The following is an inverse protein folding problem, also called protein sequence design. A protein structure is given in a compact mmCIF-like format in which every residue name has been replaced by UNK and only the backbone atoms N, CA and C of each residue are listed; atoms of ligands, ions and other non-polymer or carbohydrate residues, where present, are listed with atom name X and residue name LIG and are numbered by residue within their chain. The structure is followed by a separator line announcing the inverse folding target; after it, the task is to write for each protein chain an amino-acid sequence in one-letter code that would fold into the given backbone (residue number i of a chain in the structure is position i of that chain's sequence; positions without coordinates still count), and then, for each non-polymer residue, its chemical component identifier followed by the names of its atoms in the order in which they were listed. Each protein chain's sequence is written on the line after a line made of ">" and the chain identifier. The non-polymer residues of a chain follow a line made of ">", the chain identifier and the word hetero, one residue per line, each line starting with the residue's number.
data_IF_244071041600
#
_entry.id   IF_244071041600
#
_cell.length_a   1.000
_cell.length_b   1.000
_cell.length_c   1.000
_cell.angle_alpha   90.00
_cell.angle_beta   90.00
_cell.angle_gamma   90.00
#
_symmetry.space_group_name_H-M   'P 1'
#
loop_
_entity.id
_entity.type
_entity.pdbx_description
1 polymer ?
#
# COMPACT_ATOMS: atom_id res chain seq x y z
N UNK A 1 -18.85 -19.95 -29.29
CA UNK A 1 -17.44 -19.05 -29.53
C UNK A 1 -16.69 -18.48 -28.37
N UNK A 2 -15.00 -19.02 -28.20
CA UNK A 2 -14.16 -18.84 -26.73
C UNK A 2 -14.72 -17.38 -27.02
N UNK A 3 -14.43 -17.32 -24.93
CA UNK A 3 -14.53 -16.20 -24.41
C UNK A 3 -12.83 -15.51 -24.57
N UNK A 4 -13.17 -14.24 -25.25
CA UNK A 4 -11.76 -13.88 -25.20
C UNK A 4 -11.50 -12.85 -24.11
N UNK A 5 -9.95 -13.34 -23.81
CA UNK A 5 -9.61 -12.29 -22.44
C UNK A 5 -8.51 -11.69 -22.62
N UNK A 6 -8.87 -10.25 -22.17
CA UNK A 6 -7.63 -9.44 -22.82
C UNK A 6 -6.71 -9.72 -21.15
N UNK A 7 -5.05 -9.49 -21.47
CA UNK A 7 -4.11 -9.18 -20.11
C UNK A 7 -3.20 -8.34 -20.59
N UNK A 8 -3.83 -6.84 -20.54
CA UNK A 8 -2.94 -5.39 -20.58
C UNK A 8 -1.65 -5.39 -19.75
N UNK A 9 -1.74 -5.91 -18.82
CA UNK A 9 -0.51 -5.84 -17.96
C UNK A 9 0.40 -6.96 -17.23
N UNK A 10 1.65 -6.67 -17.26
CA UNK A 10 2.58 -7.85 -16.94
C UNK A 10 2.28 -8.67 -16.05
N UNK A 11 2.26 -9.89 -16.24
CA UNK A 11 1.65 -10.96 -14.93
C UNK A 11 2.68 -12.20 -15.36
N UNK A 12 2.38 -12.28 -13.67
CA UNK A 12 3.07 -14.13 -13.41
C UNK A 12 2.57 -14.93 -14.93
N UNK A 13 4.16 -15.68 -15.12
CA UNK A 13 3.59 -16.90 -16.24
C UNK A 13 3.04 -17.77 -15.69
N UNK A 14 2.68 -18.46 -14.41
CA UNK A 14 1.43 -19.43 -13.83
C UNK A 14 -0.09 -18.63 -13.56
N UNK A 15 0.05 -17.37 -13.45
CA UNK A 15 -1.10 -16.57 -13.42
C UNK A 15 -1.94 -16.52 -15.03
N UNK A 16 -0.86 -17.00 -15.97
CA UNK A 16 -1.78 -16.71 -17.58
C UNK A 16 -1.86 -17.98 -17.85
N UNK A 17 -1.23 -19.59 -17.30
CA UNK A 17 -1.34 -20.16 -17.95
C UNK A 17 -2.33 -21.26 -17.39
N UNK A 18 -3.14 -20.68 -16.00
CA UNK A 18 -4.72 -20.90 -15.77
C UNK A 18 -5.54 -20.35 -16.21
N UNK A 19 -5.43 -19.56 -17.09
CA UNK A 19 -6.35 -18.62 -18.02
C UNK A 19 -6.06 -19.61 -19.63
N UNK A 20 -4.75 -19.85 -20.02
CA UNK A 20 -4.45 -20.43 -21.23
C UNK A 20 -4.82 -22.08 -20.84
N UNK A 21 -4.94 -22.90 -19.90
CA UNK A 21 -5.46 -23.96 -19.80
C UNK A 21 -6.55 -24.83 -20.04
N UNK A 22 -7.70 -23.40 -19.93
CA UNK A 22 -9.25 -23.39 -19.94
C UNK A 22 -9.53 -23.42 -21.44
N UNK A 23 -10.30 -24.23 -22.30
CA UNK A 23 -10.58 -24.84 -23.20
C UNK A 23 -11.30 -23.92 -23.91
N UNK A 24 -12.21 -23.02 -22.65
CA UNK A 24 -12.93 -22.28 -23.26
C UNK A 24 -12.98 -21.12 -23.59
N UNK A 25 -11.39 -20.43 -23.53
CA UNK A 25 -10.81 -19.14 -23.37
C UNK A 25 -10.35 -18.85 -24.12
N UNK A 26 -9.90 -17.82 -24.66
CA UNK A 26 -8.75 -17.28 -26.07
C UNK A 26 -8.37 -15.99 -25.33
N UNK A 27 -7.30 -16.57 -24.64
CA UNK A 27 -6.13 -15.45 -24.16
C UNK A 27 -5.70 -15.08 -24.66
N UNK A 28 -5.57 -13.41 -24.88
CA UNK A 28 -4.55 -12.45 -25.60
C UNK A 28 -3.50 -11.40 -24.61
N UNK A 29 -2.13 -11.92 -24.54
CA UNK A 29 -1.58 -11.19 -23.84
C UNK A 29 -0.55 -9.76 -24.21
N UNK A 30 -1.06 -8.72 -24.08
CA UNK A 30 -0.64 -7.45 -24.90
C UNK A 30 -0.43 -6.24 -23.68
N UNK A 31 1.02 -6.48 -22.71
CA UNK A 31 1.17 -5.48 -21.95
C UNK A 31 1.76 -4.49 -22.61
N UNK A 32 1.27 -3.08 -21.87
CA UNK A 32 1.79 -1.52 -22.10
C UNK A 32 1.21 -1.69 -23.49
N UNK A 33 -0.26 -1.82 -23.48
CA UNK A 33 -0.91 -0.94 -24.35
C UNK A 33 -0.92 0.69 -23.88
N UNK A 34 -0.82 1.74 -24.81
CA UNK A 34 -1.18 2.89 -25.16
C UNK A 34 -3.24 2.88 -24.65
N UNK A 35 -3.79 3.66 -24.02
CA UNK A 35 -4.93 3.75 -23.59
C UNK A 35 -5.63 4.16 -24.63
N UNK A 36 -5.41 4.78 -26.10
CA UNK A 36 -5.97 5.11 -27.04
C UNK A 36 -6.05 3.87 -28.23
N UNK A 37 -4.90 2.97 -28.01
CA UNK A 37 -5.48 1.84 -28.66
C UNK A 37 -5.60 0.52 -27.71
N UNK A 38 -6.07 0.60 -26.63
CA UNK A 38 -7.09 -0.04 -25.81
C UNK A 38 -8.15 0.06 -25.98
N UNK A 39 -8.71 1.93 -26.06
CA UNK A 39 -9.82 1.77 -26.21
C UNK A 39 -10.16 1.61 -27.74
N UNK A 40 -9.81 1.53 -28.50
CA UNK A 40 -9.95 0.91 -30.28
C UNK A 40 -10.26 -0.94 -30.07
N UNK A 41 -9.51 -1.44 -29.28
CA UNK A 41 -9.65 -2.63 -29.42
C UNK A 41 -11.09 -3.62 -28.33
N UNK A 42 -10.72 -2.75 -27.26
CA UNK A 42 -11.58 -3.40 -26.24
C UNK A 42 -13.04 -3.96 -26.11
N UNK A 43 -13.35 -3.58 -27.35
CA UNK A 43 -14.91 -3.92 -27.73
C UNK A 43 -14.77 -5.53 -28.13
N UNK A 44 -13.65 -6.08 -28.96
CA UNK A 44 -13.48 -6.93 -29.09
C UNK A 44 -13.28 -8.39 -28.07
N UNK A 45 -13.51 -8.01 -26.72
CA UNK A 45 -13.27 -9.29 -25.54
C UNK A 45 -13.99 -8.92 -24.70
N UNK A 46 -14.28 -10.36 -23.86
CA UNK A 46 -15.30 -10.45 -22.99
C UNK A 46 -14.59 -10.03 -22.19
N UNK A 47 -13.64 -10.29 -21.42
CA UNK A 47 -13.19 -10.28 -20.19
C UNK A 47 -11.48 -9.36 -20.28
N UNK A 48 -11.21 -8.52 -19.53
CA UNK A 48 -10.11 -8.38 -18.90
C UNK A 48 -9.26 -7.99 -17.79
N UNK A 49 -8.22 -8.28 -17.40
CA UNK A 49 -7.23 -8.77 -16.76
C UNK A 49 -5.97 -7.77 -16.37
N UNK A 50 -6.10 -6.99 -15.58
CA UNK A 50 -4.83 -5.79 -15.57
C UNK A 50 -4.45 -5.64 -14.42
N UNK A 51 -3.35 -5.30 -13.54
CA UNK A 51 -2.72 -4.52 -12.73
C UNK A 51 -2.53 -2.79 -12.17
N UNK A 52 -1.17 -2.40 -12.15
CA UNK A 52 -1.20 -1.20 -11.93
C UNK A 52 -0.98 -0.32 -13.34
N UNK A 53 -0.69 -0.60 -13.99
CA UNK A 53 -0.34 -0.20 -15.51
C UNK A 53 -1.54 0.45 -16.47
N UNK A 54 -2.25 -0.69 -16.67
CA UNK A 54 -3.06 -0.28 -17.37
C UNK A 54 -4.31 0.62 -16.57
N UNK A 55 -5.18 1.98 -16.79
CA UNK A 55 -5.92 2.66 -16.06
C UNK A 55 -7.39 2.50 -17.24
N UNK A 56 -8.20 1.65 -16.39
CA UNK A 56 -9.62 1.51 -17.35
C UNK A 56 -10.65 2.63 -16.95
N UNK A 57 -10.60 3.86 -17.15
CA UNK A 57 -11.27 5.14 -17.03
C UNK A 57 -12.94 5.15 -17.58
N UNK A 58 -13.55 6.00 -17.33
CA UNK A 58 -14.73 6.00 -17.80
C UNK A 58 -15.26 5.74 -19.44
N UNK A 59 -14.52 6.10 -20.12
CA UNK A 59 -14.19 6.24 -21.26
C UNK A 59 -14.07 4.94 -22.19
N UNK A 60 -13.22 4.47 -21.55
CA UNK A 60 -12.84 3.10 -22.25
C UNK A 60 -13.37 1.78 -21.59
N UNK A 61 -14.27 2.16 -20.80
CA UNK A 61 -15.08 1.50 -20.06
C UNK A 61 -16.54 1.09 -20.94
N UNK A 62 -17.05 2.54 -21.41
CA UNK A 62 -18.01 2.55 -21.94
C UNK A 62 -18.05 2.23 -23.21
N UNK A 63 -16.52 2.46 -23.67
CA UNK A 63 -16.50 1.86 -24.94
C UNK A 63 -16.28 0.07 -25.36
N UNK A 64 -16.39 -0.32 -23.87
CA UNK A 64 -16.37 -1.92 -23.77
C UNK A 64 -17.50 -2.77 -23.94
N UNK A 65 -17.30 -3.93 -24.72
CA UNK A 65 -18.22 -4.96 -24.17
C UNK A 65 -18.03 -6.18 -23.26
N UNK A 66 -17.13 -5.74 -22.32
CA UNK A 66 -16.66 -6.72 -21.49
C UNK A 66 -17.90 -7.03 -20.41
N UNK A 67 -17.61 -8.25 -19.37
CA UNK A 67 -18.78 -8.52 -18.35
C UNK A 67 -17.93 -8.56 -17.12
N UNK A 68 -16.45 -8.84 -17.54
CA UNK A 68 -15.57 -8.73 -16.05
C UNK A 68 -14.64 -7.85 -16.17
N UNK A 69 -14.21 -7.65 -15.49
CA UNK A 69 -12.84 -6.74 -15.12
C UNK A 69 -11.77 -7.39 -13.83
N UNK A 70 -10.92 -8.17 -14.48
CA UNK A 70 -10.39 -8.38 -13.23
C UNK A 70 -9.31 -7.85 -13.06
N UNK A 71 -8.67 -7.76 -11.17
CA UNK A 71 -7.50 -7.05 -11.15
C UNK A 71 -6.82 -7.92 -10.09
N UNK A 72 -5.67 -8.42 -10.76
CA UNK A 72 -4.72 -8.85 -10.03
C UNK A 72 -3.78 -7.99 -9.01
N UNK A 73 -4.13 -7.43 -8.01
CA UNK A 73 -4.31 -6.70 -6.73
C UNK A 73 -5.43 -6.37 -5.54
N UNK A 74 -4.98 -5.69 -4.55
CA UNK A 74 -5.77 -5.46 -3.84
C UNK A 74 -6.79 -4.11 -3.88
N UNK A 75 -5.85 -2.95 -4.41
CA UNK A 75 -6.67 -1.81 -5.10
C UNK A 75 -7.33 -1.36 -6.40
N UNK A 76 -8.58 -0.64 -6.19
CA UNK A 76 -9.04 -0.62 -7.16
C UNK A 76 -8.92 0.39 -7.89
N UNK A 77 -7.62 1.47 -7.63
CA UNK A 77 -7.32 2.94 -7.64
C UNK A 77 -7.55 3.30 -9.41
N UNK A 78 -7.23 2.10 -10.48
CA UNK A 78 -6.73 2.00 -11.58
C UNK A 78 -8.15 1.73 -12.94
N UNK A 79 -9.11 1.24 -12.05
CA UNK A 79 -10.62 0.90 -12.72
C UNK A 79 -11.52 2.08 -11.69
N UNK A 80 -12.28 2.93 -13.19
CA UNK A 80 -13.71 3.70 -12.98
C UNK A 80 -14.82 2.64 -12.44
N UNK A 81 -15.45 2.10 -10.89
CA UNK A 81 -15.81 1.32 -10.35
C UNK A 81 -17.89 1.73 -10.71
N UNK A 82 -18.01 3.20 -11.13
CA UNK A 82 -18.79 3.74 -11.39
C UNK A 82 -19.41 3.29 -12.74
N UNK A 83 -18.34 3.87 -13.44
CA UNK A 83 -18.42 3.54 -14.77
C UNK A 83 -18.96 1.77 -15.51
N UNK A 84 -18.10 0.63 -14.67
CA UNK A 84 -18.16 -0.57 -14.66
C UNK A 84 -19.28 -0.50 -14.09
N UNK A 85 -20.46 -0.34 -12.72
CA UNK A 85 -20.80 -0.56 -12.24
C UNK A 85 -22.63 -0.51 -13.22
N UNK A 86 -22.71 1.00 -13.65
CA UNK A 86 -23.83 1.59 -14.78
C UNK A 86 -23.64 0.72 -16.18
N UNK A 87 -22.44 0.08 -15.98
CA UNK A 87 -22.59 -0.92 -17.49
C UNK A 87 -22.60 -2.08 -17.29
N UNK A 88 -23.50 -2.83 -16.06
CA UNK A 88 -23.35 -4.00 -15.55
C UNK A 88 -22.07 -5.20 -15.40
N UNK A 89 -20.76 -4.00 -15.47
CA UNK A 89 -19.64 -4.69 -15.65
C UNK A 89 -19.29 -5.22 -14.14
N UNK A 90 -19.05 -6.78 -13.99
CA UNK A 90 -18.49 -7.28 -12.36
C UNK A 90 -17.10 -6.67 -12.76
N UNK A 91 -16.81 -5.75 -11.44
CA UNK A 91 -15.40 -5.95 -11.01
C UNK A 91 -14.81 -6.68 -9.76
N UNK A 92 -13.49 -7.25 -10.32
CA UNK A 92 -13.06 -8.70 -8.56
C UNK A 92 -11.58 -8.19 -8.64
N UNK A 93 -10.79 -7.95 -8.09
CA UNK A 93 -9.70 -8.22 -7.43
C UNK A 93 -9.46 -9.01 -6.20
N UNK A 94 -8.14 -9.19 -5.90
CA UNK A 94 -7.27 -10.02 -5.16
C UNK A 94 -7.08 -9.78 -3.78
N UNK A 95 -7.94 -9.41 -3.02
CA UNK A 95 -8.35 -9.14 -1.85
C UNK A 95 -7.40 -9.84 -0.77
N UNK A 96 -6.46 -9.34 0.48
CA UNK A 96 -5.29 -10.11 0.54
C UNK A 96 -3.94 -10.57 0.15
N UNK A 97 -4.53 -10.97 -0.98
CA UNK A 97 -2.75 -11.76 -1.66
C UNK A 97 -1.62 -11.15 -1.41
N UNK A 98 -1.48 -9.67 -1.14
CA UNK A 98 -0.52 -9.31 -0.90
C UNK A 98 0.16 -8.53 0.51
N UNK A 99 -0.95 -9.61 1.19
CA UNK A 99 -0.73 -8.59 3.07
C UNK A 99 0.53 -9.52 3.70
N UNK A 100 0.86 -10.18 3.60
CA UNK A 100 2.19 -10.38 4.49
C UNK A 100 3.56 -9.78 3.80
N UNK A 101 3.54 -9.94 2.39
CA UNK A 101 4.38 -9.43 1.51
C UNK A 101 4.56 -7.78 2.01
N UNK A 102 3.27 -7.13 2.16
CA UNK A 102 3.22 -5.68 2.40
C UNK A 102 3.75 -5.00 3.95
N UNK A 103 3.75 -6.45 4.46
CA UNK A 103 4.15 -6.33 6.28
C UNK A 103 4.73 -6.01 6.44
N UNK A 104 5.78 -7.11 5.85
CA UNK A 104 7.30 -7.66 5.67
C UNK A 104 7.98 -6.14 4.86
N UNK A 105 7.95 -5.76 4.03
CA UNK A 105 8.44 -4.34 3.43
C UNK A 105 7.74 -2.87 4.56
N UNK A 106 7.02 -3.21 5.09
CA UNK A 106 6.88 -2.15 6.45
C UNK A 106 7.71 -2.28 6.97
N UNK A 107 7.93 -3.62 7.88
CA UNK A 107 8.94 -3.93 8.87
C UNK A 107 10.60 -3.94 8.32
N UNK A 108 10.90 -3.71 6.97
CA UNK A 108 11.84 -3.82 6.84
C UNK A 108 12.23 -2.38 6.36
N UNK A 109 11.09 -1.34 5.81
CA UNK A 109 11.54 0.00 5.78
C UNK A 109 11.59 1.14 7.01
N UNK A 110 10.94 -0.08 8.44
CA UNK A 110 11.21 0.56 10.06
C UNK A 110 12.67 0.46 10.06
N UNK A 111 13.09 -0.82 10.02
CA UNK A 111 14.97 -1.36 10.23
C UNK A 111 15.64 -0.38 9.44
N UNK A 112 15.24 -0.27 7.82
CA UNK A 112 15.95 0.69 7.39
C UNK A 112 16.31 1.83 7.63
N UNK A 113 15.29 2.57 8.49
CA UNK A 113 14.62 4.04 9.04
C UNK A 113 15.51 4.11 10.34
N UNK A 114 15.88 2.79 11.36
CA UNK A 114 16.57 2.63 12.44
C UNK A 114 17.48 2.41 12.23
N UNK A 115 18.19 2.31 11.21
CA UNK A 115 20.01 1.87 11.05
C UNK A 115 20.71 2.39 9.62
N UNK A 116 19.73 3.16 9.02
CA UNK A 116 20.24 4.08 8.22
C UNK A 116 21.08 3.81 6.94
N UNK A 117 20.25 1.91 6.97
CA UNK A 117 21.06 0.98 5.41
C UNK A 117 21.32 1.58 4.19
N UNK A 118 19.96 2.06 3.84
CA UNK A 118 20.26 3.09 2.31
C UNK A 118 21.36 3.81 2.30
N UNK A 119 21.60 4.39 3.28
CA UNK A 119 22.55 5.99 3.30
C UNK A 119 23.63 5.24 3.78
N UNK A 120 24.16 4.26 4.13
CA UNK A 120 25.19 3.36 5.23
C UNK A 120 25.66 2.75 3.37
N UNK A 121 24.54 1.59 2.71
CA UNK A 121 25.00 1.31 1.74
C UNK A 121 25.88 2.40 0.70
N UNK A 122 25.00 3.75 0.25
CA UNK A 122 25.53 3.98 -0.62
C UNK A 122 26.67 4.82 -0.46
N UNK A 123 27.38 4.77 0.88
CA UNK A 123 28.59 5.69 1.19
C UNK A 123 29.41 4.15 1.07
N UNK A 124 29.57 3.46 1.64
CA UNK A 124 30.43 2.68 0.62
C UNK A 124 30.69 2.10 -0.11
N UNK A 125 29.60 1.95 -1.26
CA UNK A 125 29.48 2.24 -2.40
C UNK A 125 30.68 3.04 -3.65
N UNK A 126 30.50 4.35 -2.43
CA UNK A 126 31.16 5.61 -2.83
C UNK A 126 32.35 5.43 -2.39
N UNK A 127 33.42 4.26 -1.92
CA UNK A 127 34.59 4.11 -1.23
C UNK A 127 34.70 4.77 0.65
N UNK A 128 33.48 5.40 1.45
CA UNK A 128 34.12 6.11 1.92
C UNK A 128 33.40 4.98 3.32
N UNK A 129 34.19 4.57 4.44
CA UNK A 129 33.63 4.49 5.70
C UNK A 129 33.78 5.18 6.73
N UNK A 130 32.23 5.31 6.80
CA UNK A 130 31.70 6.62 7.69
C UNK A 130 31.14 5.92 8.58
N UNK A 131 31.93 4.61 9.63
CA UNK A 131 31.10 4.53 11.05
C UNK A 131 30.41 5.71 12.11
N UNK A 132 31.11 6.52 12.28
CA UNK A 132 30.80 7.38 13.04
C UNK A 132 29.38 8.47 12.92
N UNK A 133 29.49 8.20 11.19
CA UNK A 133 28.28 9.03 10.99
C UNK A 133 27.12 8.40 11.14
N UNK A 134 27.19 7.27 11.23
CA UNK A 134 25.53 6.34 10.86
C UNK A 134 25.69 5.43 12.67
N UNK A 135 24.85 6.43 13.40
CA UNK A 135 24.56 5.93 14.58
C UNK A 135 22.68 5.35 14.41
N UNK A 136 22.65 4.54 14.78
CA UNK A 136 21.47 3.61 14.72
C UNK A 136 20.20 4.03 15.59
N UNK A 137 19.25 3.80 15.89
CA UNK A 137 18.39 3.92 16.60
C UNK A 137 18.09 2.15 16.95
N UNK A 138 17.92 1.87 18.61
CA UNK A 138 17.17 0.21 18.30
C UNK A 138 15.74 0.49 18.54
N UNK A 139 15.52 -0.76 18.18
CA UNK A 139 13.62 -1.07 18.01
C UNK A 139 13.11 -1.38 19.93
N UNK A 140 13.80 -2.27 20.41
CA UNK A 140 13.60 -2.55 21.35
C UNK A 140 13.16 -1.45 22.21
N UNK A 141 11.99 -1.58 23.01
CA UNK A 141 11.36 -1.42 23.67
C UNK A 141 10.90 0.47 23.26
N UNK A 142 10.63 0.72 22.25
CA UNK A 142 10.40 1.47 21.17
C UNK A 142 8.61 1.68 21.13
N UNK A 143 7.86 2.70 21.01
CA UNK A 143 6.77 2.52 20.73
C UNK A 143 6.51 2.50 19.28
N UNK A 144 5.50 1.46 18.70
CA UNK A 144 5.31 1.89 17.22
C UNK A 144 3.42 2.23 17.14
N UNK A 145 3.17 3.13 16.81
CA UNK A 145 1.56 3.84 16.60
C UNK A 145 1.37 3.04 14.74
N UNK A 146 0.43 2.63 15.05
CA UNK A 146 -0.49 1.71 13.95
C UNK A 146 -1.57 2.21 13.51
N UNK A 147 -1.72 3.01 12.29
CA UNK A 147 -3.12 3.70 11.59
C UNK A 147 -3.73 2.82 11.05
N UNK A 148 -4.68 1.91 11.15
CA UNK A 148 -5.58 0.77 10.77
C UNK A 148 -5.20 -0.32 11.04
N UNK A 149 -5.56 -1.20 11.97
CA UNK A 149 -5.46 -2.58 11.93
C UNK A 149 -6.53 -3.25 10.88
N UNK A 150 -6.59 -3.11 9.89
CA UNK A 150 -6.48 -4.09 8.69
C UNK A 150 -6.21 -5.44 8.57
N UNK A 151 -5.81 -5.86 7.30
CA UNK A 151 -5.28 -7.47 8.00
C UNK A 151 -3.51 -6.97 7.85
N UNK A 152 -3.26 -6.12 6.91
CA UNK A 152 -1.50 -5.53 6.83
C UNK A 152 -1.35 -4.62 8.60
N UNK A 153 -2.03 -4.24 9.18
CA UNK A 153 -1.38 -3.75 10.56
C UNK A 153 -1.50 -4.53 11.20
N UNK A 154 -2.50 -5.80 11.54
CA UNK A 154 -2.41 -6.59 12.39
C UNK A 154 -0.97 -7.75 11.82
N UNK A 155 -0.54 -7.69 10.84
CA UNK A 155 0.88 -8.71 10.60
C UNK A 155 1.88 -8.10 10.93
N UNK A 156 1.86 -6.33 10.43
CA UNK A 156 2.87 -5.68 11.22
C UNK A 156 2.95 -5.39 12.93
N UNK A 157 2.15 -5.48 13.59
CA UNK A 157 1.72 -5.69 14.85
C UNK A 157 2.35 -6.89 15.72
N UNK A 158 2.18 -8.08 14.96
CA UNK A 158 2.51 -8.90 15.17
C UNK A 158 4.17 -9.13 15.29
N UNK A 159 4.36 -8.92 13.80
CA UNK A 159 6.26 -8.82 13.63
C UNK A 159 6.62 -7.20 14.52
N UNK A 160 6.12 -6.53 14.80
CA UNK A 160 6.77 -5.96 16.09
C UNK A 160 7.16 -5.88 16.60
N UNK A 161 6.06 -6.82 17.84
CA UNK A 161 6.08 -7.34 19.10
C UNK A 161 6.72 -8.56 19.19
N UNK A 162 7.59 -9.29 18.05
CA UNK A 162 8.96 -10.25 18.04
C UNK A 162 9.70 -9.11 18.04
N UNK A 163 10.07 -7.97 18.15
CA UNK A 163 11.13 -7.05 18.23
C UNK A 163 10.88 -6.59 19.47
N UNK A 164 10.07 -6.65 20.01
CA UNK A 164 9.71 -6.62 21.53
C UNK A 164 9.67 -4.53 21.66
N UNK A 165 8.94 -4.20 20.61
CA UNK A 165 8.22 -3.18 21.08
C UNK A 165 6.92 -2.74 21.50
N UNK A 166 6.65 -1.51 21.33
CA UNK A 166 5.20 -1.20 22.68
C UNK A 166 4.35 -1.39 21.33
N UNK A 167 2.94 -1.38 20.84
CA UNK A 167 2.42 -1.47 19.61
C UNK A 167 1.19 -1.31 20.43
N UNK A 168 0.73 0.23 20.06
CA UNK A 168 -0.16 1.07 20.19
C UNK A 168 -0.83 1.43 18.39
N UNK A 169 -2.67 1.14 18.88
CA UNK A 169 -3.31 1.63 17.43
C UNK A 169 -4.58 2.00 17.71
N UNK A 170 -4.43 3.36 16.06
CA UNK A 170 -5.79 3.66 15.95
C UNK A 170 -6.71 2.78 14.81
N UNK A 171 -7.87 2.27 14.73
CA UNK A 171 -8.74 2.07 13.97
C UNK A 171 -10.14 1.95 14.11
N UNK A 172 -10.84 3.01 13.73
CA UNK A 172 -11.87 3.59 14.23
C UNK A 172 -13.23 2.61 13.81
N UNK A 173 -12.88 1.56 13.11
CA UNK A 173 -14.03 0.53 12.65
C UNK A 173 -13.70 -0.92 13.36
N UNK A 174 -12.71 -1.17 14.14
CA UNK A 174 -12.05 -2.05 15.20
C UNK A 174 -12.62 -2.01 16.76
N UNK A 175 -13.71 -3.20 16.92
CA UNK A 175 -13.81 -3.17 18.50
C UNK A 175 -12.55 -3.31 19.49
N UNK A 176 -12.63 -2.90 20.39
CA UNK A 176 -12.11 -3.06 21.57
C UNK A 176 -11.89 -4.51 21.88
N UNK A 177 -12.87 -5.58 22.19
CA UNK A 177 -12.69 -6.54 22.34
C UNK A 177 -11.73 -7.56 21.46
N UNK A 178 -11.86 -7.02 20.10
CA UNK A 178 -10.80 -7.64 18.81
C UNK A 178 -9.49 -7.44 19.34
N UNK A 179 -9.63 -5.80 19.44
CA UNK A 179 -8.32 -5.50 19.89
C UNK A 179 -7.34 -6.12 21.31
N UNK A 180 -8.20 -6.15 21.83
CA UNK A 180 -7.87 -7.05 23.16
C UNK A 180 -7.50 -8.49 23.12
N UNK A 181 -7.99 -9.46 22.04
CA UNK A 181 -8.07 -10.57 22.07
C UNK A 181 -6.43 -10.74 21.48
N UNK A 182 -6.31 -9.60 20.54
CA UNK A 182 -4.96 -9.38 19.56
C UNK A 182 -3.88 -9.07 20.91
N UNK A 183 -3.38 -8.92 21.80
CA UNK A 183 -2.88 -8.18 22.33
C UNK A 183 -2.26 -6.56 21.84
N UNK A 184 -3.50 -5.87 21.30
CA UNK A 184 -3.00 -4.25 20.70
C UNK A 184 -3.71 -3.60 21.89
N UNK A 185 -2.88 -2.64 22.23
CA UNK A 185 -3.66 -1.25 23.11
C UNK A 185 -4.77 -0.32 21.88
N UNK A 186 -5.61 -0.22 21.80
CA UNK A 186 -6.05 0.75 20.88
C UNK A 186 -6.57 1.94 21.87
N UNK A 187 -5.79 3.23 21.03
CA UNK A 187 -5.45 4.86 21.47
C UNK A 187 -6.58 5.52 20.31
N UNK A 188 -6.62 6.52 20.96
CA UNK A 188 -7.22 7.55 19.61
C UNK A 188 -6.35 8.01 19.37
N UNK A 189 -6.53 8.67 17.94
CA UNK A 189 -5.48 9.41 17.28
C UNK A 189 -4.64 10.16 17.52
N UNK A 190 -4.85 11.04 19.02
CA UNK A 190 -4.24 12.24 18.93
C UNK A 190 -2.96 11.66 20.18
N UNK A 191 -3.29 10.15 21.24
CA UNK A 191 -2.20 9.67 22.32
C UNK A 191 -1.52 9.00 21.38
N UNK A 192 -1.99 8.46 19.83
CA UNK A 192 -0.76 7.76 18.86
C UNK A 192 -0.01 8.74 18.94
N UNK A 193 -0.15 9.72 18.48
CA UNK A 193 0.76 10.76 17.74
C UNK A 193 1.63 10.87 18.76
N UNK A 194 1.22 11.20 19.81
CA UNK A 194 1.99 12.02 20.82
C UNK A 194 3.21 11.05 21.50
N UNK A 195 2.70 9.47 21.64
CA UNK A 195 3.67 8.76 22.29
C UNK A 195 4.47 7.56 21.23
N UNK A 196 4.30 7.67 20.10
CA UNK A 196 4.87 7.08 19.20
C UNK A 196 6.27 7.42 18.74
N UNK A 197 7.15 6.21 18.31
CA UNK A 197 8.77 6.56 18.29
C UNK A 197 8.56 6.47 16.18
N UNK A 198 7.87 5.71 16.20
CA UNK A 198 7.05 4.85 14.83
C UNK A 198 6.32 5.07 14.74
N UNK A 199 5.68 5.92 13.54
CA UNK A 199 3.94 5.53 13.19
C UNK A 199 4.04 4.99 11.53
N UNK A 200 3.50 4.13 11.75
CA UNK A 200 3.02 3.22 10.19
C UNK A 200 1.30 3.65 9.55
N UNK A 201 1.00 3.71 8.49
CA UNK A 201 -0.22 3.90 8.30
C UNK A 201 -0.77 2.28 7.00
N UNK A 202 -1.84 1.78 7.23
CA UNK A 202 -2.58 0.96 6.60
C UNK A 202 -3.77 1.30 6.46
N UNK A 203 -4.19 2.45 6.12
CA UNK A 203 -5.67 2.67 6.11
C UNK A 203 -5.83 3.11 4.63
N UNK A 204 -7.34 2.31 4.13
CA UNK A 204 -7.20 2.57 2.75
C UNK A 204 -7.42 4.43 2.24
N UNK A 205 -7.21 4.69 1.07
CA UNK A 205 -7.54 6.25 0.79
C UNK A 205 -8.78 6.80 0.41
N UNK A 206 -9.09 7.49 1.28
CA UNK A 206 -10.59 7.97 1.35
C UNK A 206 -10.57 9.59 1.65
N UNK A 207 -12.12 10.01 1.63
CA UNK A 207 -12.20 11.37 1.72
C UNK A 207 -11.59 12.32 3.55
N UNK A 208 -11.78 11.25 3.98
CA UNK A 208 -11.30 11.40 5.26
C UNK A 208 -10.13 11.31 6.04
N UNK A 209 -9.32 10.00 5.11
CA UNK A 209 -8.04 9.59 5.48
C UNK A 209 -6.77 10.38 4.47
N UNK A 210 -7.40 11.07 3.35
CA UNK A 210 -6.64 11.98 2.63
C UNK A 210 -6.02 13.18 3.51
N UNK A 211 -4.97 12.99 3.49
CA UNK A 211 -4.03 14.03 4.39
C UNK A 211 -3.97 14.29 5.74
N UNK A 212 -4.77 12.85 6.41
CA UNK A 212 -5.02 12.46 7.77
C UNK A 212 -3.75 12.99 8.53
N UNK A 213 -2.61 12.24 8.02
CA UNK A 213 -1.31 13.30 8.79
C UNK A 213 -0.62 14.50 7.89
N UNK A 214 -1.37 15.96 8.31
CA UNK A 214 -1.05 17.19 7.81
C UNK A 214 0.17 17.52 8.66
N UNK A 215 -0.03 18.98 8.58
CA UNK A 215 0.79 19.93 9.34
C UNK A 215 0.87 20.06 10.91
N UNK A 216 -0.58 19.88 11.29
CA UNK A 216 -1.47 19.64 12.59
C UNK A 216 -0.96 18.42 13.54
N UNK A 217 -0.67 17.52 12.69
CA UNK A 217 -1.13 15.98 13.31
C UNK A 217 0.74 15.69 13.41
N UNK A 218 1.49 16.35 12.53
CA UNK A 218 2.61 16.02 12.69
C UNK A 218 3.45 16.94 14.12
N UNK A 219 2.80 18.16 14.33
CA UNK A 219 3.34 19.26 15.39
C UNK A 219 3.03 18.54 16.86
N UNK A 220 2.47 17.44 16.60
CA UNK A 220 1.50 16.66 17.54
C UNK A 220 2.35 15.41 17.82
N UNK A 221 3.48 15.07 17.17
CA UNK A 221 4.20 14.42 17.04
C UNK A 221 5.36 13.94 18.30
N UNK A 222 6.44 12.94 18.16
CA UNK A 222 7.26 12.86 19.06
C UNK A 222 8.33 13.87 18.14
N UNK A 223 9.52 14.75 18.90
CA UNK A 223 10.47 14.97 17.85
C UNK A 223 11.40 13.66 17.99
N UNK A 224 11.80 14.17 16.24
CA UNK A 224 12.63 12.69 16.04
C UNK A 224 11.52 11.70 15.68
N UNK A 225 10.59 11.28 15.64
CA UNK A 225 9.57 10.59 15.42
C UNK A 225 9.89 9.87 13.69
N UNK A 226 9.89 8.29 13.55
CA UNK A 226 9.97 8.26 12.27
C UNK A 226 8.54 7.67 11.94
N UNK A 227 8.11 7.63 10.40
CA UNK A 227 7.08 7.70 9.84
C UNK A 227 7.24 6.54 8.16
N UNK A 228 6.53 5.61 8.25
CA UNK A 228 6.36 4.97 7.06
C UNK A 228 4.43 4.79 6.38
N UNK A 229 4.69 4.67 5.28
CA UNK A 229 3.66 4.82 4.10
C UNK A 229 3.93 3.58 3.36
N UNK A 230 3.41 2.24 3.53
CA UNK A 230 3.32 1.04 2.31
C UNK A 230 1.85 1.51 1.99
N UNK A 231 1.21 2.32 2.11
CA UNK A 231 -0.51 2.08 1.79
C UNK A 231 -0.61 2.58 0.86
N UNK A 232 -0.80 3.70 1.04
CA UNK A 232 -1.21 4.51 -0.11
C UNK A 232 -0.59 6.01 -0.70
N UNK A 233 -0.04 6.59 -1.45
CA UNK A 233 -0.11 8.47 -1.45
C UNK A 233 -1.16 8.80 -1.39
N UNK A 234 -0.85 10.17 -1.05
CA UNK A 234 -2.11 11.32 -0.28
C UNK A 234 -2.93 10.44 0.66
N UNK A 235 -2.40 9.71 1.86
CA UNK A 235 -3.08 9.67 3.16
C UNK A 235 -1.52 10.56 3.97
N UNK A 236 -0.92 10.83 3.84
CA UNK A 236 0.52 11.51 4.33
C UNK A 236 0.27 12.52 3.10
N UNK A 237 0.14 14.28 3.95
CA UNK A 237 0.94 15.44 3.12
C UNK A 237 1.80 15.57 2.69
N UNK A 238 2.21 15.27 1.58
CA UNK A 238 3.89 15.38 1.35
C UNK A 238 4.91 16.71 1.34
N UNK A 239 3.72 17.85 1.85
CA UNK A 239 4.47 18.88 1.76
C UNK A 239 4.52 19.69 3.14
N UNK A 240 3.94 18.55 3.93
CA UNK A 240 3.70 19.18 5.40
C UNK A 240 4.90 17.80 5.99
N UNK A 241 4.70 16.96 5.55
CA UNK A 241 6.07 15.99 5.87
C UNK A 241 7.54 16.26 5.34
N UNK A 242 7.38 17.11 4.12
CA UNK A 242 8.79 17.69 3.59
C UNK A 242 9.37 18.50 5.00
N UNK A 243 8.75 19.62 4.92
CA UNK A 243 8.91 20.84 6.01
C UNK A 243 9.05 20.04 7.80
N UNK A 244 8.90 19.22 8.05
CA UNK A 244 8.69 18.21 8.91
C UNK A 244 10.02 17.67 9.38
N UNK A 245 10.50 17.23 7.96
CA UNK A 245 11.72 16.69 7.87
C UNK A 245 13.07 17.50 7.93
N UNK A 246 12.82 18.79 7.24
CA UNK A 246 14.00 19.72 7.43
C UNK A 246 13.83 20.10 8.46
N UNK A 247 12.73 20.40 9.55
CA UNK A 247 12.78 20.75 10.92
C UNK A 247 13.21 20.02 11.99
N UNK A 248 13.91 18.43 11.65
CA UNK A 248 13.75 17.76 12.31
C UNK A 248 12.92 16.68 13.14
N UNK A 249 11.79 17.58 13.34
CA UNK A 249 10.53 17.25 14.00
C UNK A 249 9.97 15.37 12.94
N UNK A 250 10.50 15.08 12.32
CA UNK A 250 10.65 14.17 11.87
C UNK A 250 12.06 13.59 11.47
N UNK A 251 12.47 12.44 11.83
CA UNK A 251 13.82 11.95 11.46
C UNK A 251 13.88 11.22 10.44
N UNK A 252 13.02 10.75 10.07
CA UNK A 252 12.83 10.26 8.74
C UNK A 252 11.66 9.20 8.10
N UNK A 253 11.72 9.35 7.29
CA UNK A 253 10.17 8.74 6.37
C UNK A 253 10.45 8.00 5.39
N UNK A 254 9.59 6.74 5.78
CA UNK A 254 9.42 5.66 4.21
C UNK A 254 8.79 5.27 3.76
#
# INVERSE_FOLDING_TARGET
>A
MPIKILISDPMSEEGVKILENERSFKVDVRPKLPAEELKKIIKNYDAILIRSGTKLTKDIIEASELKIIGRAGVGLDNVDINAATKKGIIVVNAPGGNTISTAEHTMSLIMALSRNIPQADKSLKSGEWNRKKFMGSELYGKTLGIIGLGRIGMEVASRAGSFKMNVIAYDPHLSVEKAKRLKIELVDLEELLKTSDYITVHTPITEQTRHMLGEKEFKMMKYGVRVVNTARGGIIDEEALYKMLESGKVAGAA
#
